data_IF_462573696785
#
_entry.id   IF_462573696785
#
_cell.length_a   1.000
_cell.length_b   1.000
_cell.length_c   1.000
_cell.angle_alpha   90.00
_cell.angle_beta   90.00
_cell.angle_gamma   90.00
#
_symmetry.space_group_name_H-M   'P 1'
#
loop_
_entity.id
_entity.type
_entity.pdbx_description
1 polymer ?
#
# COMPACT_ATOMS: atom_id res chain seq x y z
N UNK A 1 -2.23 21.22 -44.63
CA UNK A 1 -3.48 21.11 -43.86
C UNK A 1 -3.45 19.65 -42.85
N UNK A 2 -3.67 20.31 -41.74
CA UNK A 2 -4.35 18.99 -40.82
C UNK A 2 -3.67 19.04 -39.68
N UNK A 3 -3.36 19.96 -38.26
CA UNK A 3 -3.49 19.81 -37.28
C UNK A 3 -4.38 19.23 -36.47
N UNK A 4 -4.01 18.17 -35.75
CA UNK A 4 -4.79 17.09 -35.09
C UNK A 4 -4.07 16.32 -33.92
N UNK A 5 -3.88 17.08 -33.00
CA UNK A 5 -2.88 15.93 -31.70
C UNK A 5 -3.25 17.80 -31.23
N UNK A 6 -4.07 17.81 -30.00
CA UNK A 6 -4.34 16.38 -29.02
C UNK A 6 -5.13 16.19 -28.16
N UNK A 7 -6.32 15.30 -28.11
CA UNK A 7 -6.98 15.47 -27.20
C UNK A 7 -7.20 14.31 -26.52
N UNK A 8 -5.70 13.36 -25.90
CA UNK A 8 -5.70 12.09 -25.09
C UNK A 8 -5.42 12.72 -23.63
N UNK A 9 -4.78 14.04 -23.43
CA UNK A 9 -4.27 14.44 -22.07
C UNK A 9 -5.32 14.88 -20.97
N UNK A 10 -6.97 14.45 -20.81
CA UNK A 10 -7.68 14.90 -19.97
C UNK A 10 -8.29 13.85 -18.90
N UNK A 11 -8.03 12.26 -19.53
CA UNK A 11 -9.07 11.02 -18.58
C UNK A 11 -7.92 10.35 -18.08
N UNK A 12 -6.77 10.65 -17.10
CA UNK A 12 -5.99 9.88 -16.69
C UNK A 12 -5.73 10.45 -14.95
N UNK A 13 -6.41 11.63 -14.52
CA UNK A 13 -6.27 11.61 -13.11
C UNK A 13 -7.47 11.30 -12.05
N UNK A 14 -8.19 10.67 -12.67
CA UNK A 14 -9.39 9.67 -12.17
C UNK A 14 -9.26 8.40 -11.59
N UNK A 15 -8.44 8.08 -12.03
CA UNK A 15 -8.16 6.71 -11.94
C UNK A 15 -6.87 6.26 -10.10
N UNK A 16 -6.40 7.48 -9.76
CA UNK A 16 -5.88 7.83 -8.08
C UNK A 16 -6.69 7.76 -7.11
N UNK A 17 -8.15 8.13 -7.12
CA UNK A 17 -9.31 8.26 -6.48
C UNK A 17 -9.98 7.20 -5.80
N UNK A 18 -9.82 5.92 -7.05
CA UNK A 18 -10.10 4.42 -6.76
C UNK A 18 -9.71 4.01 -5.50
N UNK A 19 -8.46 3.68 -5.72
CA UNK A 19 -7.94 2.85 -4.60
C UNK A 19 -8.02 3.31 -3.13
N UNK A 20 -8.12 4.72 -3.30
CA UNK A 20 -7.78 5.17 -1.59
C UNK A 20 -9.33 5.59 -1.35
N UNK A 21 -10.32 5.07 -2.00
CA UNK A 21 -11.76 5.27 -1.49
C UNK A 21 -12.05 3.89 -1.17
N UNK A 22 -11.57 2.99 -1.77
CA UNK A 22 -11.90 1.31 -1.01
C UNK A 22 -11.24 1.68 0.21
N UNK A 23 -9.75 1.48 0.46
CA UNK A 23 -9.27 1.34 1.39
C UNK A 23 -10.04 1.91 2.66
N UNK A 24 -10.26 3.50 2.62
CA UNK A 24 -10.95 3.64 3.85
C UNK A 24 -12.50 3.60 4.20
N UNK A 25 -13.14 2.85 3.17
CA UNK A 25 -14.36 2.67 3.08
C UNK A 25 -14.08 1.00 4.29
N UNK A 26 -12.67 0.01 3.48
CA UNK A 26 -12.91 -1.54 3.74
C UNK A 26 -12.22 -0.84 5.88
N UNK A 27 -11.52 0.37 6.05
CA UNK A 27 -10.96 0.30 7.46
C UNK A 27 -12.08 0.45 8.38
N UNK A 28 -12.88 1.50 7.95
CA UNK A 28 -14.69 1.59 8.44
C UNK A 28 -15.45 0.53 8.62
N UNK A 29 -15.31 -0.62 7.88
CA UNK A 29 -15.96 -1.71 7.76
C UNK A 29 -15.54 -2.41 8.52
N UNK A 30 -14.13 -2.88 8.57
CA UNK A 30 -13.44 -3.38 9.32
C UNK A 30 -13.13 -3.15 11.28
N UNK A 31 -13.39 -1.90 11.49
CA UNK A 31 -13.42 -1.28 12.48
C UNK A 31 -14.81 -0.99 13.32
N UNK A 32 -16.29 -1.58 12.31
CA UNK A 32 -17.22 -1.58 12.40
C UNK A 32 -17.75 -3.32 12.95
N UNK A 33 -16.77 -4.00 11.86
CA UNK A 33 -17.16 -5.06 12.38
C UNK A 33 -16.64 -5.78 13.98
N UNK A 34 -15.62 -5.18 14.25
CA UNK A 34 -15.01 -5.24 15.48
C UNK A 34 -15.90 -4.52 16.80
N UNK A 35 -16.46 -3.51 15.76
CA UNK A 35 -16.86 -2.98 17.42
C UNK A 35 -18.43 -2.73 17.56
N UNK A 36 -18.92 -3.97 16.62
CA UNK A 36 -20.43 -4.29 16.43
C UNK A 36 -21.45 -4.80 18.04
N UNK A 37 -20.42 -5.21 18.33
CA UNK A 37 -21.06 -6.00 19.93
C UNK A 37 -21.00 -4.50 20.82
N UNK A 38 -20.60 -3.43 20.49
CA UNK A 38 -20.42 -2.37 21.37
C UNK A 38 -22.17 -1.83 22.16
N UNK A 39 -21.98 -2.13 23.65
CA UNK A 39 -23.59 -1.81 24.10
C UNK A 39 -24.36 -0.48 23.99
N UNK A 40 -23.87 0.65 23.37
CA UNK A 40 -24.73 1.86 23.01
C UNK A 40 -24.37 2.07 21.94
N UNK A 41 -24.57 3.18 21.07
CA UNK A 41 -24.10 4.04 20.25
C UNK A 41 -22.90 4.78 20.15
N UNK A 42 -22.37 5.73 21.34
CA UNK A 42 -21.81 6.15 22.12
C UNK A 42 -20.32 5.25 22.39
N UNK A 43 -20.90 4.40 22.82
CA UNK A 43 -19.49 3.08 22.84
C UNK A 43 -19.31 2.64 22.03
N UNK A 44 -19.90 2.56 20.84
CA UNK A 44 -19.54 2.14 19.74
C UNK A 44 -18.29 3.04 18.76
N UNK A 45 -19.26 4.51 19.01
CA UNK A 45 -17.80 5.28 18.45
C UNK A 45 -16.73 5.41 18.77
N UNK A 46 -16.86 5.57 19.82
CA UNK A 46 -15.23 5.26 20.76
C UNK A 46 -14.52 4.44 20.25
N UNK A 47 -15.28 2.87 20.25
CA UNK A 47 -14.48 1.82 19.89
C UNK A 47 -14.13 1.80 18.83
N UNK A 48 -14.93 2.40 17.24
CA UNK A 48 -14.76 2.90 16.52
C UNK A 48 -13.88 3.29 16.12
N UNK A 49 -13.37 5.06 16.63
CA UNK A 49 -12.05 5.65 16.75
C UNK A 49 -11.32 5.06 16.78
N UNK A 50 -11.32 4.42 17.88
CA UNK A 50 -9.71 3.49 18.31
C UNK A 50 -9.31 2.66 17.75
N UNK A 51 -10.09 1.70 16.93
CA UNK A 51 -10.00 0.67 15.98
C UNK A 51 -9.55 1.41 14.49
N UNK A 52 -10.19 2.51 14.01
CA UNK A 52 -9.38 2.98 13.19
C UNK A 52 -7.94 3.09 13.27
N UNK A 53 -7.87 4.11 14.01
CA UNK A 53 -6.41 4.67 14.58
C UNK A 53 -5.81 3.46 14.48
N UNK A 54 -6.09 1.82 15.10
CA UNK A 54 -5.05 0.89 15.01
C UNK A 54 -4.70 0.43 13.71
N UNK A 55 -6.10 0.70 12.56
CA UNK A 55 -5.66 -0.04 11.64
C UNK A 55 -5.03 0.93 10.70
N UNK A 56 -4.82 2.24 10.65
CA UNK A 56 -4.49 3.33 10.39
C UNK A 56 -2.56 3.22 10.63
N UNK A 57 -2.43 2.86 12.04
CA UNK A 57 -1.18 2.60 12.72
C UNK A 57 -0.34 1.49 11.90
N UNK A 58 -0.94 0.32 11.70
CA UNK A 58 -0.64 -0.74 10.64
C UNK A 58 0.23 -0.31 9.60
N UNK A 59 -1.16 0.43 8.98
CA UNK A 59 -0.70 0.59 7.55
C UNK A 59 0.11 0.99 7.39
N UNK A 60 0.75 2.40 8.35
CA UNK A 60 1.78 2.87 7.92
C UNK A 60 3.23 2.17 9.07
N UNK A 61 2.98 1.49 9.48
CA UNK A 61 4.02 0.52 9.87
C UNK A 61 4.13 -0.42 8.57
N UNK A 62 3.55 -1.50 8.18
CA UNK A 62 3.44 -1.85 6.68
C UNK A 62 3.76 -1.41 5.93
N UNK A 63 3.82 -0.04 5.33
CA UNK A 63 4.74 0.85 4.19
C UNK A 63 5.69 0.96 4.61
N UNK A 64 6.19 1.85 5.85
CA UNK A 64 7.30 1.73 6.41
C UNK A 64 8.24 0.45 6.32
N UNK A 65 7.98 -1.07 6.44
CA UNK A 65 8.25 -2.10 6.65
C UNK A 65 8.94 -2.15 4.85
N UNK A 66 7.51 -2.08 3.72
CA UNK A 66 8.06 -2.22 2.55
C UNK A 66 9.04 -1.60 2.19
N UNK A 67 9.35 -0.35 2.64
CA UNK A 67 10.25 1.18 2.10
C UNK A 67 11.53 0.43 2.97
N UNK A 68 11.62 -0.55 4.01
CA UNK A 68 12.85 -0.30 4.62
C UNK A 68 13.26 -2.02 3.78
N UNK A 69 12.57 -2.55 3.74
CA UNK A 69 12.87 -3.97 3.10
C UNK A 69 13.52 -3.81 1.27
N UNK A 70 12.86 -2.65 1.00
CA UNK A 70 13.33 -2.36 -0.81
C UNK A 70 14.45 -1.50 -0.51
N UNK A 71 14.54 -0.42 0.38
CA UNK A 71 15.97 -0.17 1.14
C UNK A 71 17.33 -0.99 1.31
N UNK A 72 16.91 -1.95 1.85
CA UNK A 72 17.87 -3.70 2.07
C UNK A 72 18.07 -3.73 0.63
N UNK A 73 17.33 -4.19 0.17
CA UNK A 73 17.59 -4.93 -0.90
C UNK A 73 17.93 -4.43 -2.29
N UNK A 74 17.70 -3.21 -2.18
CA UNK A 74 19.08 -2.14 -3.49
C UNK A 74 20.25 -2.00 -2.75
N UNK A 75 20.27 -1.97 -1.16
CA UNK A 75 21.92 -1.69 -0.66
C UNK A 75 22.46 -3.26 -0.80
N UNK A 76 21.76 -4.39 -0.85
CA UNK A 76 22.27 -5.59 -0.86
C UNK A 76 22.93 -5.99 -2.63
N UNK A 77 22.05 -5.88 -3.68
CA UNK A 77 22.57 -5.18 -4.64
C UNK A 77 23.82 -4.48 -5.28
N UNK A 78 23.96 -3.20 -4.47
CA UNK A 78 24.96 -2.06 -4.69
C UNK A 78 26.17 -2.81 -4.26
N UNK A 79 26.19 -3.71 -3.10
CA UNK A 79 27.54 -4.35 -2.48
C UNK A 79 27.94 -5.56 -3.81
N UNK A 80 27.16 -6.10 -4.25
CA UNK A 80 27.01 -7.13 -4.80
C UNK A 80 27.79 -6.97 -6.10
N UNK A 81 27.26 -5.44 -7.00
CA UNK A 81 27.38 -4.82 -7.89
C UNK A 81 29.14 -4.47 -7.47
N UNK A 82 29.57 -3.73 -6.20
CA UNK A 82 30.72 -3.04 -6.02
C UNK A 82 32.08 -4.35 -5.72
N UNK A 83 31.25 -5.63 -5.94
CA UNK A 83 32.00 -6.81 -5.97
C UNK A 83 32.29 -7.26 -7.05
N UNK A 84 31.73 -7.11 -8.28
CA UNK A 84 32.53 -7.32 -9.56
C UNK A 84 30.97 -8.01 -10.06
N UNK A 85 29.88 -8.04 -9.57
CA UNK A 85 28.70 -9.05 -9.90
C UNK A 85 28.09 -8.55 -11.33
N UNK A 86 27.46 -9.20 -12.16
CA UNK A 86 27.24 -8.28 -12.81
C UNK A 86 25.60 -7.60 -12.32
N UNK A 87 25.02 -6.75 -13.14
CA UNK A 87 23.65 -6.18 -12.20
C UNK A 87 22.81 -6.94 -12.57
N UNK A 88 22.18 -7.74 -13.76
CA UNK A 88 21.19 -8.73 -13.47
C UNK A 88 21.32 -9.79 -12.46
N UNK A 89 22.84 -10.41 -12.06
CA UNK A 89 22.61 -11.56 -10.93
C UNK A 89 22.99 -11.01 -9.44
N UNK A 90 23.17 -9.69 -9.90
CA UNK A 90 23.38 -8.81 -8.35
C UNK A 90 22.03 -8.51 -8.06
N UNK A 91 20.70 -8.52 -8.92
CA UNK A 91 19.49 -8.00 -8.83
C UNK A 91 18.69 -8.58 -7.90
N UNK A 92 18.63 -8.11 -6.74
CA UNK A 92 17.85 -8.53 -5.88
C UNK A 92 16.07 -8.26 -5.54
N UNK A 93 15.06 -8.91 -4.74
CA UNK A 93 13.54 -9.08 -5.03
C UNK A 93 13.26 -8.90 -3.54
N UNK A 94 12.36 -7.84 -3.47
CA UNK A 94 11.23 -7.94 -2.45
C UNK A 94 10.47 -9.01 -2.14
N UNK A 95 9.76 -9.65 -3.37
CA UNK A 95 8.97 -10.22 -3.59
C UNK A 95 9.24 -11.65 -2.90
N UNK A 96 8.99 -12.30 -1.94
CA UNK A 96 8.53 -13.45 -1.46
C UNK A 96 8.77 -14.69 -2.41
N UNK A 97 7.91 -14.29 -3.38
CA UNK A 97 7.41 -15.71 -4.53
C UNK A 97 6.14 -16.38 -4.12
N UNK A 98 5.67 -15.94 -2.64
CA UNK A 98 5.15 -16.74 -1.69
C UNK A 98 3.28 -16.71 -2.00
N UNK A 99 2.72 -16.85 -3.35
CA UNK A 99 1.45 -16.84 -4.01
C UNK A 99 0.74 -17.53 -2.84
N UNK A 100 -0.73 -16.79 -2.48
CA UNK A 100 -1.62 -17.99 -1.56
C UNK A 100 -2.18 -18.78 -2.96
N UNK A 101 -2.58 -20.15 -2.88
CA UNK A 101 -3.30 -20.59 -3.94
C UNK A 101 -4.69 -20.49 -4.00
N UNK A 102 -5.32 -20.27 -5.39
CA UNK A 102 -6.19 -19.88 -5.79
C UNK A 102 -7.74 -20.54 -5.15
#
# INVERSE_FOLDING_TARGET
>A
MKKLLPLIMLATPLMAGCVSANSAEGAKAEAYAKCRYAPGPEEREKCMKTELALIQARERNEAQRIQTDREAAEQRQAILEASGVSREDAKQTTDSGLHLPD
#
